data_IF_103456347686
#
_entry.id   IF_103456347686
#
_cell.length_a   1.000
_cell.length_b   1.000
_cell.length_c   1.000
_cell.angle_alpha   90.00
_cell.angle_beta   90.00
_cell.angle_gamma   90.00
#
_symmetry.space_group_name_H-M   'P 1'
#
loop_
_entity.id
_entity.type
_entity.pdbx_description
1 polymer ?
#
# COMPACT_ATOMS: atom_id res chain seq x y z
N UNK A 1 -14.18 -28.01 36.95
CA UNK A 1 -14.20 -27.31 35.71
C UNK A 1 -15.40 -27.84 34.62
N UNK A 2 -16.14 -27.08 34.67
CA UNK A 2 -17.60 -27.10 32.74
C UNK A 2 -16.36 -27.35 32.11
N UNK A 3 -16.10 -28.15 31.13
CA UNK A 3 -15.27 -28.55 29.93
C UNK A 3 -16.02 -27.72 28.71
N UNK A 4 -15.67 -26.88 27.64
CA UNK A 4 -16.16 -26.46 26.84
C UNK A 4 -16.45 -27.50 25.78
N UNK A 5 -17.71 -27.25 24.92
CA UNK A 5 -17.60 -28.26 23.95
C UNK A 5 -16.60 -28.49 23.02
N UNK A 6 -17.01 -29.54 22.25
CA UNK A 6 -16.13 -29.39 21.16
C UNK A 6 -16.27 -28.74 19.92
N UNK A 7 -15.18 -28.21 19.29
CA UNK A 7 -15.57 -27.55 18.16
C UNK A 7 -16.43 -28.47 16.76
N UNK A 8 -17.41 -27.71 16.42
CA UNK A 8 -18.56 -28.23 15.41
C UNK A 8 -17.79 -27.93 13.71
N UNK A 9 -17.73 -29.13 12.81
CA UNK A 9 -17.28 -28.94 11.76
C UNK A 9 -18.64 -28.86 11.12
N UNK A 10 -18.50 -27.19 10.06
CA UNK A 10 -19.38 -27.05 9.25
C UNK A 10 -19.64 -27.60 8.09
N UNK A 11 -20.63 -28.53 7.83
CA UNK A 11 -20.56 -29.21 6.53
C UNK A 11 -21.64 -28.35 5.26
N UNK A 12 -21.00 -29.10 4.16
CA UNK A 12 -21.17 -27.92 2.98
C UNK A 12 -22.16 -29.08 1.90
N UNK A 13 -23.55 -28.77 1.42
CA UNK A 13 -23.74 -29.41 0.31
C UNK A 13 -23.34 -29.27 -0.90
N UNK A 14 -22.28 -29.22 -1.80
CA UNK A 14 -21.52 -28.77 -3.27
C UNK A 14 -22.78 -29.65 -3.96
N UNK A 15 -23.44 -28.74 -4.99
CA UNK A 15 -24.29 -29.01 -5.79
C UNK A 15 -23.11 -28.71 -7.03
N UNK A 16 -23.46 -29.64 -8.21
CA UNK A 16 -22.67 -29.53 -9.40
C UNK A 16 -22.07 -28.46 -10.31
N UNK A 17 -23.34 -27.26 -10.35
CA UNK A 17 -22.86 -25.95 -10.63
C UNK A 17 -21.74 -25.11 -10.21
N UNK A 18 -21.51 -25.39 -8.27
CA UNK A 18 -20.44 -24.69 -7.73
C UNK A 18 -19.05 -26.05 -7.99
N UNK A 19 -19.73 -27.08 -7.71
CA UNK A 19 -17.75 -27.84 -8.13
C UNK A 19 -17.73 -27.73 -9.20
N UNK A 20 -18.23 -27.19 -10.33
CA UNK A 20 -17.76 -26.86 -11.63
C UNK A 20 -16.92 -25.61 -11.50
N UNK A 21 -16.64 -24.78 -10.80
CA UNK A 21 -16.39 -23.28 -10.28
C UNK A 21 -14.96 -23.29 -10.03
N UNK A 22 -15.06 -24.62 -9.36
CA UNK A 22 -13.72 -24.68 -8.62
C UNK A 22 -11.85 -24.68 -9.55
N UNK A 23 -12.56 -25.34 -10.40
CA UNK A 23 -11.01 -25.28 -11.69
C UNK A 23 -10.98 -24.22 -11.68
N UNK A 24 -11.98 -23.14 -12.26
CA UNK A 24 -11.69 -22.00 -13.02
C UNK A 24 -11.06 -21.09 -12.07
N UNK A 25 -11.78 -21.01 -10.87
CA UNK A 25 -11.73 -20.10 -9.36
C UNK A 25 -10.16 -20.27 -9.10
N UNK A 26 -9.73 -21.90 -9.08
CA UNK A 26 -8.48 -21.76 -8.35
C UNK A 26 -7.15 -21.50 -9.26
N UNK A 27 -7.44 -21.55 -10.88
CA UNK A 27 -6.86 -21.30 -11.77
C UNK A 27 -6.52 -19.78 -11.34
N UNK A 28 -8.06 -19.25 -11.55
CA UNK A 28 -7.56 -17.70 -11.23
C UNK A 28 -7.15 -17.00 -10.04
N UNK A 29 -7.36 -17.55 -9.09
CA UNK A 29 -6.32 -17.33 -8.01
C UNK A 29 -4.68 -17.71 -8.10
N UNK A 30 -4.31 -18.94 -8.68
CA UNK A 30 -3.08 -19.54 -8.69
C UNK A 30 -2.27 -17.59 -9.95
N UNK A 31 -2.76 -17.41 -11.29
CA UNK A 31 -2.84 -16.10 -11.76
C UNK A 31 -2.90 -14.99 -11.03
N UNK A 32 -3.25 -15.21 -10.23
CA UNK A 32 -3.09 -13.56 -9.24
C UNK A 32 -2.21 -13.58 -7.99
N UNK A 33 -1.95 -15.27 -7.29
CA UNK A 33 -0.49 -15.55 -7.01
C UNK A 33 0.77 -15.28 -7.75
N UNK A 34 0.73 -15.96 -9.04
CA UNK A 34 1.98 -15.69 -9.51
C UNK A 34 2.37 -14.11 -10.43
N UNK A 35 1.20 -13.46 -10.16
CA UNK A 35 1.15 -11.95 -10.97
C UNK A 35 1.81 -10.79 -9.90
N UNK A 36 2.17 -11.58 -8.61
CA UNK A 36 2.28 -10.62 -7.21
C UNK A 36 4.26 -10.17 -7.21
N UNK A 37 4.29 -9.27 -7.80
CA UNK A 37 5.93 -9.05 -7.29
C UNK A 37 5.49 -8.03 -6.11
N UNK A 38 6.65 -9.07 -5.30
CA UNK A 38 6.53 -8.50 -3.37
C UNK A 38 7.83 -8.35 -3.04
N UNK A 39 8.31 -7.17 -2.54
CA UNK A 39 9.48 -7.19 -1.40
C UNK A 39 9.66 -6.38 -0.15
N UNK A 40 9.66 -6.88 0.69
CA UNK A 40 10.18 -6.26 2.18
C UNK A 40 11.24 -5.69 2.35
N UNK A 41 11.60 -4.46 1.85
CA UNK A 41 12.75 -3.66 2.41
C UNK A 41 12.69 -2.97 3.54
N UNK A 42 13.54 -2.96 4.09
CA UNK A 42 13.66 -2.66 5.34
C UNK A 42 14.70 -1.06 5.42
N UNK A 43 14.95 0.21 5.25
CA UNK A 43 15.69 1.21 5.83
C UNK A 43 16.12 1.08 6.64
N UNK A 44 17.58 1.21 6.93
CA UNK A 44 17.95 0.89 8.57
C UNK A 44 19.04 2.35 8.46
N UNK A 45 19.17 3.22 7.43
CA UNK A 45 19.91 4.21 8.15
C UNK A 45 20.07 5.33 8.98
N UNK A 46 18.16 5.71 9.32
CA UNK A 46 18.24 6.68 10.19
C UNK A 46 16.09 6.08 10.21
N UNK A 47 15.53 6.91 10.92
CA UNK A 47 13.85 6.94 10.71
C UNK A 47 13.82 7.90 11.28
N UNK A 48 12.58 8.38 12.28
CA UNK A 48 12.00 9.28 12.84
C UNK A 48 12.50 10.29 13.69
N UNK A 49 13.38 9.48 14.10
CA UNK A 49 14.58 10.66 14.99
C UNK A 49 15.36 12.01 14.20
N UNK A 50 15.63 11.59 13.31
CA UNK A 50 16.64 12.26 12.42
C UNK A 50 15.74 13.31 11.27
N UNK A 51 14.11 12.70 10.58
CA UNK A 51 13.33 13.40 10.23
C UNK A 51 12.62 14.74 11.15
N UNK A 52 12.59 14.08 12.33
CA UNK A 52 11.70 15.44 13.27
C UNK A 52 13.08 16.23 13.22
N UNK A 53 13.97 16.16 13.63
CA UNK A 53 15.53 16.91 13.86
C UNK A 53 15.25 17.85 12.64
N UNK A 54 15.14 17.28 10.92
CA UNK A 54 14.91 18.25 10.49
C UNK A 54 13.72 19.26 10.56
N UNK A 55 12.86 19.05 11.32
CA UNK A 55 11.88 20.17 11.26
C UNK A 55 10.59 19.36 10.31
N UNK A 56 10.46 18.19 9.72
CA UNK A 56 9.49 17.56 8.99
C UNK A 56 8.57 16.79 9.04
N UNK A 57 7.23 16.41 8.93
CA UNK A 57 6.72 15.30 9.32
C UNK A 57 7.34 14.41 8.66
N UNK A 58 7.29 12.89 9.54
CA UNK A 58 8.01 11.42 9.32
C UNK A 58 6.87 11.19 8.01
N UNK A 59 6.15 11.52 7.98
CA UNK A 59 4.58 10.88 6.79
C UNK A 59 4.69 11.81 5.65
N UNK A 60 5.09 13.13 5.70
CA UNK A 60 5.31 14.27 4.56
C UNK A 60 6.74 13.63 3.88
N UNK A 61 7.60 13.43 4.69
CA UNK A 61 9.44 12.79 4.48
C UNK A 61 8.82 11.71 3.55
N UNK A 62 8.00 10.82 4.08
CA UNK A 62 8.05 9.46 3.23
C UNK A 62 7.22 9.40 1.88
N UNK A 63 6.15 10.25 2.35
CA UNK A 63 5.36 10.33 0.98
C UNK A 63 6.09 11.13 -0.48
N UNK A 64 7.06 11.94 0.10
CA UNK A 64 8.08 13.09 -1.20
C UNK A 64 9.09 11.91 -1.25
N UNK A 65 9.64 11.15 -0.38
CA UNK A 65 10.65 10.35 -0.91
C UNK A 65 9.81 9.18 -1.87
N UNK A 66 8.66 8.99 -1.71
CA UNK A 66 8.15 7.52 -2.86
C UNK A 66 7.78 8.56 -3.96
N UNK A 67 7.52 10.13 -3.89
CA UNK A 67 7.27 10.55 -5.35
C UNK A 67 8.65 11.05 -5.78
N UNK A 68 9.74 10.77 -5.23
CA UNK A 68 10.92 10.98 -6.13
C UNK A 68 11.55 9.68 -6.30
N UNK A 69 11.35 8.95 -5.83
CA UNK A 69 11.54 7.27 -6.20
C UNK A 69 10.59 6.96 -7.64
N UNK A 70 9.38 6.94 -7.94
CA UNK A 70 8.75 7.40 -9.04
C UNK A 70 9.13 8.34 -10.16
N UNK A 71 9.27 9.08 -9.86
CA UNK A 71 9.81 10.10 -10.93
C UNK A 71 11.15 9.73 -11.31
N UNK A 72 12.02 9.27 -10.74
CA UNK A 72 13.63 8.69 -10.87
C UNK A 72 13.57 7.22 -12.16
N UNK A 73 12.14 6.83 -11.65
CA UNK A 73 12.19 5.17 -12.29
C UNK A 73 11.58 5.68 -13.56
N UNK A 74 10.78 6.60 -13.31
CA UNK A 74 9.83 7.04 -14.65
C UNK A 74 9.87 8.12 -15.28
N UNK A 75 10.29 9.36 -14.56
CA UNK A 75 10.68 10.40 -15.09
C UNK A 75 9.13 12.04 -15.14
N UNK A 76 8.09 11.06 -15.25
CA UNK A 76 6.85 11.85 -14.12
C UNK A 76 6.37 11.26 -12.68
N UNK A 77 5.16 12.30 -12.56
CA UNK A 77 4.36 11.71 -11.34
C UNK A 77 3.06 11.28 -11.73
N UNK A 78 2.62 10.54 -10.80
CA UNK A 78 0.64 9.98 -10.99
C UNK A 78 0.26 10.36 -9.80
N UNK A 79 -1.06 9.98 -10.04
CA UNK A 79 -1.96 10.39 -8.93
C UNK A 79 -1.97 9.12 -8.45
N UNK A 80 -1.74 9.59 -6.72
CA UNK A 80 -1.14 9.17 -5.79
C UNK A 80 -2.30 9.01 -5.04
N UNK A 81 -2.65 7.87 -3.86
CA UNK A 81 -3.45 7.57 -2.88
C UNK A 81 -2.71 7.37 -1.97
N UNK A 82 -3.24 8.38 -0.99
CA UNK A 82 -2.93 8.22 0.70
C UNK A 82 -3.86 8.38 1.71
N UNK A 83 -4.28 7.46 2.35
CA UNK A 83 -5.48 7.27 3.06
C UNK A 83 -5.13 8.10 4.42
N UNK A 84 -5.98 8.63 4.55
CA UNK A 84 -6.34 9.83 5.73
C UNK A 84 -7.24 9.42 6.87
N UNK A 85 -7.39 9.06 8.11
CA UNK A 85 -8.21 8.67 8.69
C UNK A 85 -9.29 9.84 8.85
N UNK A 86 -10.61 9.74 8.75
CA UNK A 86 -11.82 10.45 9.36
C UNK A 86 -12.34 10.27 10.88
N UNK A 87 -11.36 9.94 11.29
CA UNK A 87 -12.24 9.03 12.90
C UNK A 87 -12.56 10.29 13.85
N UNK A 88 -12.53 11.23 13.90
CA UNK A 88 -13.03 12.49 14.64
C UNK A 88 -14.63 12.58 14.13
N UNK A 89 -14.66 11.85 12.90
CA UNK A 89 -16.20 12.32 13.06
C UNK A 89 -17.11 11.00 12.91
N UNK A 90 -18.37 10.85 13.66
CA UNK A 90 -19.20 10.14 13.88
C UNK A 90 -19.39 8.74 12.19
N UNK A 91 -19.00 7.56 12.48
CA UNK A 91 -18.77 6.59 11.27
C UNK A 91 -17.71 6.88 10.20
N UNK A 92 -16.59 7.58 10.67
CA UNK A 92 -15.33 7.85 9.95
C UNK A 92 -14.49 7.10 9.49
N UNK A 93 -14.47 6.72 8.58
CA UNK A 93 -13.40 5.57 7.83
C UNK A 93 -12.13 6.41 7.26
N UNK A 94 -12.17 6.49 6.00
CA UNK A 94 -11.00 7.13 5.45
C UNK A 94 -11.40 8.45 4.02
N UNK A 95 -10.58 9.29 4.05
CA UNK A 95 -10.59 10.18 3.14
C UNK A 95 -8.93 10.16 2.41
N UNK A 96 -9.25 10.68 1.22
CA UNK A 96 -7.85 10.78 0.36
C UNK A 96 -6.86 12.01 -0.12
N UNK A 97 -5.61 11.76 0.65
CA UNK A 97 -4.83 12.88 0.40
C UNK A 97 -4.00 12.79 -0.75
N UNK A 98 -3.86 13.48 -1.57
CA UNK A 98 -2.90 13.58 -2.70
C UNK A 98 -1.80 14.23 -2.93
N UNK A 99 -0.93 12.94 -2.62
CA UNK A 99 0.23 13.63 -2.49
C UNK A 99 1.32 13.91 -3.64
N UNK A 100 1.05 13.52 -4.63
CA UNK A 100 1.45 14.12 -5.91
C UNK A 100 1.15 15.47 -6.55
N UNK A 101 1.43 16.35 -5.73
CA UNK A 101 0.92 18.06 -5.70
C UNK A 101 1.94 18.43 -6.95
N UNK A 102 2.13 19.62 -6.94
CA UNK A 102 2.52 20.52 -8.05
C UNK A 102 4.28 20.60 -7.30
N UNK A 103 4.07 21.00 -6.05
CA UNK A 103 5.44 21.34 -5.57
C UNK A 103 6.08 20.06 -5.29
N UNK A 104 5.38 18.76 -4.81
CA UNK A 104 6.52 17.50 -4.85
C UNK A 104 7.00 16.97 -6.28
N UNK A 105 6.09 17.34 -7.34
CA UNK A 105 6.63 17.62 -9.26
C UNK A 105 8.09 18.53 -9.18
N UNK A 106 8.24 19.40 -9.03
CA UNK A 106 8.87 20.89 -8.86
C UNK A 106 10.16 20.24 -8.23
N UNK A 107 10.07 19.86 -6.90
CA UNK A 107 10.76 19.10 -5.86
C UNK A 107 11.47 18.07 -6.61
N UNK A 108 10.95 17.20 -7.09
CA UNK A 108 11.19 15.61 -7.77
C UNK A 108 12.16 16.19 -8.88
N UNK A 109 11.67 16.99 -9.77
CA UNK A 109 12.41 17.49 -10.51
C UNK A 109 14.15 18.35 -10.47
N UNK A 110 14.21 19.16 -9.24
CA UNK A 110 15.16 19.54 -9.13
C UNK A 110 16.05 18.60 -8.45
N UNK A 111 15.52 17.67 -7.61
CA UNK A 111 16.28 16.82 -6.76
C UNK A 111 17.45 15.47 -7.93
N UNK A 112 16.65 15.78 -9.31
CA UNK A 112 17.60 15.25 -10.52
C UNK A 112 17.94 15.78 -11.94
N UNK A 113 17.71 17.17 -11.02
CA UNK A 113 18.65 18.07 -12.54
C UNK A 113 19.96 17.95 -12.68
N UNK A 114 21.38 17.44 -11.82
CA UNK A 114 22.14 16.64 -11.88
C UNK A 114 22.98 15.53 -12.11
N UNK A 115 21.53 14.08 -11.77
CA UNK A 115 22.24 12.99 -12.29
C UNK A 115 21.87 12.81 -13.50
N UNK A 116 22.42 13.81 -14.77
CA UNK A 116 22.59 13.49 -15.80
C UNK A 116 21.51 12.88 -16.71
N UNK A 117 21.11 13.37 -17.90
CA UNK A 117 20.00 12.95 -19.04
C UNK A 117 21.57 12.06 -20.32
#
# INVERSE_FOLDING_TARGET
>A
QQHLPSPERLEWVIAPEIARRFTPVSKEANKMIDNLDFFVYRFKPYGKSFIKSCQVSPDVYIQLALQLAYFKLYGHLVTTYESASTRRFLLGRVDCIRSASTEALEWAKAMCQDEGA
#
